data_IF_053333877289
#
_entry.id   IF_053333877289
#
_cell.length_a   1.000
_cell.length_b   1.000
_cell.length_c   1.000
_cell.angle_alpha   90.00
_cell.angle_beta   90.00
_cell.angle_gamma   90.00
#
_symmetry.space_group_name_H-M   'P 1'
#
loop_
_entity.id
_entity.type
_entity.pdbx_description
1 polymer ?
#
# COMPACT_ATOMS: atom_id res chain seq x y z
N UNK A 1 2.53 -2.58 19.80
CA UNK A 1 3.80 -3.65 19.10
C UNK A 1 2.29 -4.64 18.49
N UNK A 2 2.10 -5.63 19.29
CA UNK A 2 0.65 -6.42 18.49
C UNK A 2 -0.40 -5.48 17.43
N UNK A 3 -0.65 -4.70 17.70
CA UNK A 3 -1.96 -4.08 16.53
C UNK A 3 -1.21 -3.57 15.28
N UNK A 4 0.18 -3.56 14.95
CA UNK A 4 1.16 -2.96 13.80
C UNK A 4 1.03 -4.80 12.85
N UNK A 5 1.35 -5.39 13.42
CA UNK A 5 1.45 -6.91 13.19
C UNK A 5 0.51 -6.94 12.15
N UNK A 6 -0.74 -7.10 13.19
CA UNK A 6 -2.32 -7.58 13.01
C UNK A 6 -2.53 -6.94 11.50
N UNK A 7 -2.08 -5.50 11.16
CA UNK A 7 -2.66 -5.01 10.26
C UNK A 7 -1.66 -4.97 8.85
N UNK A 8 -0.55 -5.60 9.59
CA UNK A 8 -0.02 -5.81 8.31
C UNK A 8 -0.17 -6.89 7.31
N UNK A 9 -0.66 -7.63 8.29
CA UNK A 9 -0.87 -9.53 7.98
C UNK A 9 -2.46 -9.20 7.34
N UNK A 10 -3.19 -8.50 7.53
CA UNK A 10 -4.60 -8.29 6.96
C UNK A 10 -4.31 -7.63 5.08
N UNK A 11 -3.25 -6.67 4.86
CA UNK A 11 -2.99 -6.12 4.16
C UNK A 11 -2.29 -7.41 2.73
N UNK A 12 -1.24 -8.46 3.84
CA UNK A 12 -0.65 -9.53 3.10
C UNK A 12 -2.12 -10.33 2.70
N UNK A 13 -2.72 -10.94 3.46
CA UNK A 13 -4.24 -11.39 3.21
C UNK A 13 -4.63 -10.46 2.00
N UNK A 14 -5.22 -9.64 2.25
CA UNK A 14 -6.05 -9.10 0.51
C UNK A 14 -5.39 -9.03 -0.19
N UNK A 15 -3.60 -9.12 -0.24
CA UNK A 15 -3.01 -8.77 -1.78
C UNK A 15 -2.90 -10.16 -2.16
N UNK A 16 -2.92 -11.22 -1.47
CA UNK A 16 -2.99 -13.16 -1.67
C UNK A 16 -4.19 -12.59 -2.34
N UNK A 17 -5.43 -12.23 -1.49
CA UNK A 17 -6.82 -12.83 -2.27
C UNK A 17 -6.97 -12.24 -3.71
N UNK A 18 -6.19 -11.03 -4.00
CA UNK A 18 -7.00 -9.91 -5.36
C UNK A 18 -5.50 -10.94 -6.06
N UNK A 19 -4.83 -11.77 -5.93
CA UNK A 19 -3.36 -12.15 -6.92
C UNK A 19 -2.57 -11.31 -7.05
N UNK A 20 -2.17 -10.19 -5.84
CA UNK A 20 -1.35 -9.50 -6.34
C UNK A 20 0.19 -9.40 -5.59
N UNK A 21 -0.17 -10.70 -4.69
CA UNK A 21 1.40 -10.99 -3.71
C UNK A 21 2.39 -10.98 -4.74
N UNK A 22 3.85 -10.30 -4.01
CA UNK A 22 4.65 -10.74 -4.84
C UNK A 22 5.39 -11.92 -4.31
N UNK A 23 4.96 -12.57 -3.42
CA UNK A 23 5.77 -14.12 -3.21
C UNK A 23 5.11 -15.16 -3.79
N UNK A 24 4.10 -14.50 -4.49
CA UNK A 24 3.45 -16.05 -5.67
C UNK A 24 3.74 -15.63 -6.82
N UNK A 25 2.69 -15.01 -7.64
CA UNK A 25 3.38 -14.90 -9.33
C UNK A 25 2.58 -13.79 -9.41
N UNK A 26 1.95 -12.62 -8.41
CA UNK A 26 1.73 -11.23 -8.66
C UNK A 26 2.74 -10.20 -9.20
N UNK A 27 2.25 -9.64 -10.04
CA UNK A 27 3.23 -8.20 -10.09
C UNK A 27 3.50 -7.60 -8.93
N UNK A 28 3.23 -7.83 -8.01
CA UNK A 28 3.62 -6.79 -6.53
C UNK A 28 2.54 -5.66 -6.47
N UNK A 29 2.71 -4.35 -5.65
CA UNK A 29 1.87 -3.20 -5.42
C UNK A 29 2.30 -2.90 -4.19
N UNK A 30 1.87 -1.27 -4.15
CA UNK A 30 2.15 -0.39 -3.81
C UNK A 30 1.48 0.07 -2.56
N UNK A 31 1.46 -0.12 -1.02
CA UNK A 31 0.70 0.55 0.03
C UNK A 31 1.08 1.84 0.40
N UNK A 32 0.33 2.59 0.15
CA UNK A 32 0.27 3.84 0.60
C UNK A 32 -0.32 4.35 2.09
N UNK A 33 -0.22 5.16 2.88
CA UNK A 33 -0.98 5.98 3.72
C UNK A 33 -0.44 7.31 3.82
N UNK A 34 -1.78 7.92 3.95
CA UNK A 34 -1.55 9.46 3.38
C UNK A 34 -1.74 10.17 4.98
N UNK A 35 -1.04 10.78 5.89
CA UNK A 35 -1.04 11.06 6.84
C UNK A 35 -1.01 12.30 7.25
N UNK A 36 -1.95 12.78 8.18
CA UNK A 36 -2.20 14.80 7.96
C UNK A 36 -2.18 15.31 6.32
N UNK A 37 -2.11 16.48 7.13
CA UNK A 37 -2.11 17.61 6.01
C UNK A 37 -1.34 17.47 4.97
N UNK A 38 -0.36 17.59 4.97
CA UNK A 38 0.78 17.51 4.47
C UNK A 38 0.73 16.14 3.84
N UNK A 39 0.07 14.88 3.91
CA UNK A 39 0.10 14.16 3.35
C UNK A 39 -1.37 14.00 2.28
N UNK A 40 -1.82 15.10 2.42
CA UNK A 40 -3.70 15.10 1.95
C UNK A 40 -4.57 13.89 2.28
N UNK A 41 -4.37 13.67 4.05
CA UNK A 41 -5.56 12.96 4.67
C UNK A 41 -6.51 13.35 4.41
N UNK A 42 -7.47 13.03 3.44
CA UNK A 42 -8.97 13.70 3.86
C UNK A 42 -10.21 13.29 4.97
N UNK A 43 -10.06 11.81 5.42
CA UNK A 43 -10.70 11.05 6.34
C UNK A 43 -9.93 10.52 7.51
N UNK A 44 -9.58 10.98 8.37
CA UNK A 44 -8.99 11.18 10.01
C UNK A 44 -8.99 9.88 10.65
N UNK A 45 -8.82 9.08 9.62
CA UNK A 45 -8.81 7.42 10.57
C UNK A 45 -7.41 6.74 9.65
N UNK A 46 -6.55 5.61 10.18
CA UNK A 46 -5.16 4.97 9.24
C UNK A 46 -6.27 4.50 8.45
N UNK A 47 -5.67 4.08 7.11
CA UNK A 47 -6.27 3.64 5.80
C UNK A 47 -5.41 3.13 4.82
N UNK A 48 -5.21 2.57 4.54
CA UNK A 48 -4.05 2.22 3.44
C UNK A 48 -4.70 1.80 1.74
N UNK A 49 -4.38 2.75 0.94
CA UNK A 49 -4.35 2.39 -0.48
C UNK A 49 -3.38 1.34 -1.05
N UNK A 50 -3.82 0.00 -2.01
CA UNK A 50 -3.18 -0.56 -2.59
C UNK A 50 -3.49 -0.61 -3.82
N UNK A 51 -2.29 0.00 -4.66
CA UNK A 51 -2.51 0.45 -5.72
C UNK A 51 -1.94 -1.17 -6.66
N UNK A 52 -2.31 -1.65 -8.09
CA UNK A 52 -1.79 -2.84 -8.86
C UNK A 52 -2.08 -3.06 -10.09
N UNK A 53 -1.82 -3.74 -10.83
CA UNK A 53 -2.51 -3.90 -12.33
C UNK A 53 -1.47 -3.66 -13.55
N UNK A 54 -0.09 -2.84 -12.78
CA UNK A 54 0.86 -2.67 -13.48
C UNK A 54 1.66 -2.34 -12.81
N UNK A 55 3.87 -1.87 -13.52
CA UNK A 55 4.57 -1.28 -13.21
C UNK A 55 4.43 0.32 -12.90
N UNK A 56 4.03 0.56 -11.86
CA UNK A 56 3.65 2.03 -11.27
C UNK A 56 4.93 3.00 -11.30
N UNK A 57 5.63 2.94 -11.94
CA UNK A 57 6.84 3.84 -12.07
C UNK A 57 7.24 4.43 -10.62
N UNK A 58 7.88 5.67 -10.51
CA UNK A 58 8.30 6.05 -9.61
C UNK A 58 7.58 6.97 -8.65
N UNK A 59 7.21 6.94 -7.57
CA UNK A 59 6.54 7.96 -6.62
C UNK A 59 7.03 9.23 -6.80
N UNK A 60 8.26 9.46 -6.76
CA UNK A 60 8.22 10.93 -6.51
C UNK A 60 9.49 11.28 -7.92
N UNK A 61 9.51 12.13 -8.93
CA UNK A 61 9.89 12.13 -10.17
C UNK A 61 11.08 12.76 -9.57
N UNK A 62 12.57 12.68 -10.45
CA UNK A 62 14.18 12.77 -10.17
C UNK A 62 13.80 14.45 -10.51
N UNK A 63 14.76 14.74 -9.42
CA UNK A 63 15.09 16.45 -9.62
C UNK A 63 15.95 16.55 -10.24
N UNK A 64 15.15 17.72 -10.91
CA UNK A 64 16.04 18.54 -12.14
C UNK A 64 17.43 18.97 -11.90
#
# INVERSE_FOLDING_TARGET
MMSIFRATRAIGDVCKLLGIQPSADGMGYRAIANTGEAGVQEVPHLHVHILSGRVLGRMVPRPS
#
